data_IF_828607859054
#
_entry.id   IF_828607859054
#
_cell.length_a   1.000
_cell.length_b   1.000
_cell.length_c   1.000
_cell.angle_alpha   90.00
_cell.angle_beta   90.00
_cell.angle_gamma   90.00
#
_symmetry.space_group_name_H-M   'P 1'
#
loop_
_entity.id
_entity.type
_entity.pdbx_description
1 polymer ?
#
# COMPACT_ATOMS: atom_id res chain seq x y z
N UNK A 1 57.70 -53.12 -74.77
CA UNK A 1 58.06 -54.54 -75.24
C UNK A 1 57.39 -55.28 -74.32
N UNK A 2 56.32 -56.72 -74.14
CA UNK A 2 56.43 -57.47 -73.19
C UNK A 2 56.98 -57.51 -72.20
N UNK A 3 56.94 -58.17 -71.04
CA UNK A 3 56.18 -58.06 -69.96
C UNK A 3 56.46 -58.78 -68.62
N UNK A 4 56.15 -59.32 -67.46
CA UNK A 4 56.42 -59.85 -66.49
C UNK A 4 57.28 -59.12 -64.65
N UNK A 5 56.57 -59.63 -63.82
CA UNK A 5 55.59 -59.71 -62.93
C UNK A 5 56.27 -60.96 -61.88
N UNK A 6 55.08 -59.97 -60.52
CA UNK A 6 55.31 -60.41 -59.30
C UNK A 6 55.03 -59.14 -58.69
N UNK A 7 53.27 -59.87 -58.01
CA UNK A 7 53.28 -60.37 -57.01
C UNK A 7 53.89 -60.13 -55.29
N UNK A 8 53.49 -59.82 -54.05
CA UNK A 8 51.94 -60.00 -53.29
C UNK A 8 52.60 -59.60 -52.01
N UNK A 9 51.40 -58.90 -51.80
CA UNK A 9 49.92 -58.09 -51.49
C UNK A 9 49.54 -56.94 -50.32
N UNK A 10 48.52 -56.37 -50.97
CA UNK A 10 48.40 -55.79 -49.18
C UNK A 10 48.62 -54.51 -48.15
N UNK A 11 48.63 -53.11 -48.82
CA UNK A 11 48.54 -52.18 -47.69
C UNK A 11 47.82 -51.61 -47.67
N UNK A 12 46.47 -50.38 -47.32
CA UNK A 12 45.95 -49.82 -47.95
C UNK A 12 46.29 -48.54 -47.27
N UNK A 13 45.75 -47.08 -48.21
CA UNK A 13 46.62 -45.83 -47.74
C UNK A 13 45.59 -45.47 -46.30
N UNK A 14 46.53 -44.80 -45.74
CA UNK A 14 45.75 -44.44 -44.46
C UNK A 14 47.05 -43.42 -43.50
N UNK A 15 47.53 -42.33 -44.17
CA UNK A 15 48.17 -40.62 -43.46
C UNK A 15 47.89 -39.73 -43.87
N UNK A 16 47.15 -38.96 -44.79
CA UNK A 16 47.50 -37.49 -44.94
C UNK A 16 46.38 -36.74 -44.87
N UNK A 17 45.49 -37.18 -43.71
CA UNK A 17 44.22 -36.34 -43.71
C UNK A 17 43.60 -35.64 -42.38
N UNK A 18 43.34 -34.63 -41.96
CA UNK A 18 42.03 -34.20 -41.09
C UNK A 18 42.47 -34.57 -39.58
N UNK A 19 42.73 -34.20 -38.70
CA UNK A 19 43.10 -34.95 -37.33
C UNK A 19 42.83 -33.26 -36.80
N UNK A 20 42.53 -31.85 -37.21
CA UNK A 20 41.96 -31.10 -35.92
C UNK A 20 40.92 -30.67 -35.70
N UNK A 21 41.25 -31.03 -34.13
CA UNK A 21 40.63 -30.99 -33.22
C UNK A 21 38.67 -30.60 -33.09
N UNK A 22 37.76 -30.95 -33.50
CA UNK A 22 35.90 -31.10 -33.50
C UNK A 22 35.57 -30.35 -32.04
N UNK A 23 36.59 -29.89 -31.26
CA UNK A 23 36.35 -30.20 -29.65
C UNK A 23 35.73 -28.08 -29.77
N UNK A 24 36.57 -27.70 -30.52
CA UNK A 24 36.24 -25.78 -31.11
C UNK A 24 34.07 -25.85 -31.85
N UNK A 25 33.65 -26.89 -32.29
CA UNK A 25 32.49 -26.61 -33.10
C UNK A 25 31.56 -27.76 -31.35
N UNK A 26 31.64 -28.46 -31.27
CA UNK A 26 30.85 -28.86 -29.76
C UNK A 26 31.19 -28.07 -28.74
N UNK A 27 32.16 -27.46 -28.48
CA UNK A 27 32.32 -26.49 -27.51
C UNK A 27 31.13 -25.08 -27.91
N UNK A 28 30.73 -24.89 -28.82
CA UNK A 28 29.67 -23.86 -29.82
C UNK A 28 28.76 -24.17 -29.45
N UNK A 29 28.29 -25.46 -30.13
CA UNK A 29 26.89 -26.09 -29.59
C UNK A 29 26.31 -26.19 -28.60
N UNK A 30 27.25 -26.63 -27.70
CA UNK A 30 27.15 -26.96 -26.13
C UNK A 30 26.78 -25.29 -25.51
N UNK A 31 27.84 -24.66 -26.07
CA UNK A 31 27.34 -22.94 -25.45
C UNK A 31 25.84 -22.50 -25.97
N UNK A 32 25.85 -22.76 -26.73
CA UNK A 32 25.11 -22.30 -27.71
C UNK A 32 23.39 -23.43 -26.82
N UNK A 33 23.66 -24.19 -26.45
CA UNK A 33 22.70 -24.89 -25.94
C UNK A 33 22.24 -24.40 -24.47
N UNK A 34 23.22 -24.64 -23.78
CA UNK A 34 22.94 -23.73 -22.68
C UNK A 34 22.75 -22.41 -22.52
N UNK A 35 23.03 -21.69 -23.39
CA UNK A 35 22.24 -20.25 -23.38
C UNK A 35 20.83 -19.91 -23.85
N UNK A 36 20.61 -21.23 -24.80
CA UNK A 36 18.68 -21.29 -24.77
C UNK A 36 18.32 -22.18 -24.18
N UNK A 37 18.69 -22.94 -23.16
CA UNK A 37 18.48 -23.24 -21.86
C UNK A 37 18.21 -22.17 -20.76
N UNK A 38 19.74 -21.39 -20.72
CA UNK A 38 19.81 -20.75 -20.05
C UNK A 38 18.46 -19.44 -20.03
N UNK A 39 18.17 -19.52 -21.54
CA UNK A 39 17.09 -18.00 -22.05
C UNK A 39 16.06 -18.76 -21.15
N UNK A 40 15.60 -19.73 -21.97
CA UNK A 40 14.34 -20.94 -21.09
C UNK A 40 14.14 -20.93 -19.90
N UNK A 41 14.94 -20.92 -19.02
CA UNK A 41 15.00 -21.12 -17.35
C UNK A 41 14.93 -19.77 -17.11
N UNK A 42 15.69 -18.55 -17.48
CA UNK A 42 15.32 -17.26 -17.02
C UNK A 42 13.77 -16.94 -17.54
N UNK A 43 13.34 -17.19 -18.80
CA UNK A 43 11.96 -17.58 -19.28
C UNK A 43 10.85 -17.78 -18.68
N UNK A 44 11.12 -19.02 -18.23
CA UNK A 44 10.51 -19.96 -17.46
C UNK A 44 10.34 -19.83 -16.09
N UNK A 45 11.29 -19.35 -15.17
CA UNK A 45 11.01 -18.95 -13.99
C UNK A 45 9.99 -17.53 -13.84
N UNK A 46 8.93 -18.04 -12.84
CA UNK A 46 8.23 -16.62 -12.82
C UNK A 46 8.94 -15.10 -12.69
N UNK A 47 8.88 -14.27 -12.94
CA UNK A 47 9.57 -13.03 -13.00
C UNK A 47 8.89 -12.36 -11.72
N UNK A 48 9.74 -12.79 -10.35
CA UNK A 48 9.18 -11.86 -9.56
C UNK A 48 10.09 -10.84 -9.63
N UNK A 49 9.24 -9.59 -9.61
CA UNK A 49 9.43 -8.07 -9.90
C UNK A 49 10.09 -7.75 -8.90
N UNK A 50 11.26 -8.37 -8.22
CA UNK A 50 12.40 -7.09 -7.61
C UNK A 50 13.06 -6.13 -8.15
N UNK A 51 12.06 -5.19 -7.88
CA UNK A 51 12.29 -3.45 -8.31
C UNK A 51 13.62 -3.84 -9.28
N UNK A 52 13.90 -3.35 -10.36
CA UNK A 52 15.43 -3.37 -11.15
C UNK A 52 15.71 -1.85 -10.26
N UNK A 53 15.13 -0.77 -9.21
CA UNK A 53 15.51 0.08 -8.84
C UNK A 53 14.06 0.72 -7.50
N UNK A 54 14.87 -0.04 -6.47
CA UNK A 54 14.03 0.83 -5.52
C UNK A 54 14.63 2.07 -4.46
N UNK A 55 13.90 3.15 -5.19
CA UNK A 55 14.33 4.41 -4.45
C UNK A 55 14.19 4.85 -2.89
N UNK A 56 14.00 6.41 -2.81
CA UNK A 56 14.20 6.36 -0.87
C UNK A 56 11.95 6.35 -0.76
N UNK A 57 11.50 6.46 -1.73
CA UNK A 57 10.41 5.95 -1.29
C UNK A 57 9.67 4.50 -1.10
N UNK A 58 11.10 3.51 -0.78
CA UNK A 58 10.83 2.09 -0.84
C UNK A 58 9.83 1.29 -1.53
N UNK A 59 9.15 2.15 -2.85
CA UNK A 59 8.68 1.81 -4.09
C UNK A 59 9.76 1.32 -4.93
N UNK A 60 9.57 -0.32 -5.84
CA UNK A 60 10.14 -0.49 -6.80
C UNK A 60 9.54 -0.50 -7.92
N UNK A 61 10.30 -0.22 -9.17
CA UNK A 61 9.96 0.60 -10.32
C UNK A 61 9.85 -1.12 -11.35
N UNK A 62 8.92 -0.88 -12.10
CA UNK A 62 8.44 -2.23 -13.24
C UNK A 62 8.85 -1.86 -14.21
N UNK A 63 8.28 -0.95 -14.84
CA UNK A 63 8.24 -0.24 -15.84
C UNK A 63 8.20 1.67 -15.73
N UNK A 64 9.01 1.73 -16.57
CA UNK A 64 8.98 3.05 -17.52
C UNK A 64 7.91 3.77 -18.24
N UNK A 65 7.18 5.26 -17.96
CA UNK A 65 6.17 5.31 -18.99
C UNK A 65 6.21 6.38 -20.21
N UNK A 66 6.11 6.33 -21.55
CA UNK A 66 6.79 7.05 -22.63
C UNK A 66 5.46 7.96 -22.29
N UNK A 67 6.12 9.50 -22.70
CA UNK A 67 4.84 10.67 -22.95
C UNK A 67 4.67 10.52 -24.04
N UNK A 68 5.19 9.95 -25.39
CA UNK A 68 5.11 9.73 -26.67
C UNK A 68 3.56 9.59 -26.82
N UNK A 69 2.83 10.66 -27.16
CA UNK A 69 1.27 10.78 -27.99
C UNK A 69 0.69 10.91 -26.32
N UNK A 70 0.91 11.36 -25.72
CA UNK A 70 0.22 11.67 -24.26
C UNK A 70 -0.25 13.70 -25.03
N UNK A 71 -1.23 13.90 -24.89
CA UNK A 71 -2.00 15.46 -25.09
C UNK A 71 -3.29 15.68 -24.17
N UNK A 72 -2.28 16.75 -23.32
CA UNK A 72 -3.48 17.32 -22.55
C UNK A 72 -3.46 18.74 -22.50
N UNK A 73 -4.23 19.34 -22.18
CA UNK A 73 -4.51 20.93 -22.60
C UNK A 73 -4.18 21.87 -21.37
N UNK A 74 -4.32 22.86 -21.34
CA UNK A 74 -3.85 23.96 -20.20
C UNK A 74 -4.21 24.12 -18.92
N UNK A 75 -5.82 23.48 -18.55
CA UNK A 75 -6.74 23.17 -17.55
C UNK A 75 -6.19 21.48 -17.02
N UNK A 76 -6.31 21.15 -18.26
CA UNK A 76 -5.78 19.58 -17.99
C UNK A 76 -4.53 19.03 -17.59
N UNK A 77 -4.13 19.91 -17.12
CA UNK A 77 -2.28 20.25 -16.68
C UNK A 77 -2.50 20.47 -15.37
N UNK A 78 -3.61 20.85 -14.61
CA UNK A 78 -3.50 21.96 -13.19
C UNK A 78 -4.38 20.69 -12.63
N UNK A 79 -5.12 19.53 -13.26
CA UNK A 79 -5.95 18.70 -11.82
C UNK A 79 -5.02 17.45 -12.01
N UNK A 80 -5.25 16.29 -11.42
CA UNK A 80 -5.00 15.10 -11.46
C UNK A 80 -6.23 14.46 -11.31
N UNK A 81 -6.14 13.39 -12.19
CA UNK A 81 -7.53 12.28 -12.67
C UNK A 81 -6.94 10.91 -11.75
N UNK A 82 -8.14 10.31 -10.85
CA UNK A 82 -7.31 9.72 -10.30
C UNK A 82 -8.16 8.48 -10.71
N UNK A 83 -8.21 7.07 -10.97
CA UNK A 83 -9.14 6.02 -11.12
C UNK A 83 -9.47 5.28 -9.30
N UNK A 84 -10.54 5.48 -9.06
CA UNK A 84 -11.06 4.57 -8.13
C UNK A 84 -12.43 4.68 -7.94
N UNK A 85 -13.08 3.29 -8.04
CA UNK A 85 -14.28 2.47 -8.54
C UNK A 85 -14.91 2.43 -7.00
N UNK A 86 -14.37 2.61 -5.70
CA UNK A 86 -14.83 2.14 -4.28
C UNK A 86 -15.34 3.55 -3.12
N UNK A 87 -14.69 5.09 -3.88
CA UNK A 87 -15.08 5.72 -2.97
C UNK A 87 -16.73 5.95 -3.08
N UNK A 88 -17.30 6.29 -1.80
CA UNK A 88 -18.57 6.76 -1.36
C UNK A 88 -18.81 8.28 -1.04
N UNK A 89 -17.34 9.05 -1.15
CA UNK A 89 -17.09 10.18 -0.79
C UNK A 89 -17.34 10.04 0.95
N UNK A 90 -17.49 9.40 1.78
CA UNK A 90 -16.96 9.55 2.89
C UNK A 90 -15.64 9.86 3.22
N UNK A 91 -15.64 11.48 3.48
CA UNK A 91 -14.16 11.69 4.47
C UNK A 91 -13.38 11.68 5.32
N UNK A 92 -14.12 11.02 6.59
CA UNK A 92 -13.55 11.67 7.77
C UNK A 92 -12.63 9.79 8.46
N UNK A 93 -12.08 10.49 8.62
CA UNK A 93 -10.90 9.21 8.85
C UNK A 93 -11.44 8.14 9.78
N UNK A 94 -12.34 7.97 10.52
CA UNK A 94 -12.94 7.15 11.46
C UNK A 94 -14.25 6.24 10.79
N UNK A 95 -14.44 6.74 9.82
CA UNK A 95 -15.77 5.87 9.00
C UNK A 95 -14.75 5.79 7.13
N UNK A 96 -13.80 6.15 7.03
CA UNK A 96 -13.27 5.79 5.96
C UNK A 96 -12.52 4.18 5.68
N UNK A 97 -13.81 3.03 5.03
CA UNK A 97 -13.18 2.04 5.22
C UNK A 97 -12.77 1.71 3.80
N UNK A 98 -13.49 2.26 2.57
CA UNK A 98 -12.96 1.68 1.41
C UNK A 98 -11.71 2.09 1.08
N UNK A 99 -10.90 2.19 0.43
CA UNK A 99 -9.69 2.59 -0.01
C UNK A 99 -9.62 3.55 -0.66
N UNK A 100 -10.66 3.91 -2.00
CA UNK A 100 -10.55 5.65 -2.04
C UNK A 100 -11.13 6.49 -1.33
N UNK A 101 -12.26 6.24 -0.35
CA UNK A 101 -12.63 6.84 0.92
C UNK A 101 -11.21 7.21 1.71
N UNK A 102 -10.32 5.95 2.02
CA UNK A 102 -8.73 6.45 2.56
C UNK A 102 -8.13 7.37 1.95
N UNK A 103 -8.13 7.18 0.42
CA UNK A 103 -7.33 7.98 -0.17
C UNK A 103 -7.81 9.02 -0.32
N UNK A 104 -9.19 9.54 -0.14
CA UNK A 104 -9.62 10.98 0.07
C UNK A 104 -9.20 11.40 1.68
N UNK A 105 -9.51 10.55 2.42
CA UNK A 105 -9.40 11.60 3.86
C UNK A 105 -8.08 11.63 3.86
N UNK A 106 -7.17 10.89 3.59
CA UNK A 106 -5.56 11.49 3.40
C UNK A 106 -5.30 12.30 2.61
N UNK A 107 -5.86 13.16 1.80
CA UNK A 107 -5.81 14.48 1.05
C UNK A 107 -6.40 15.75 1.99
N UNK A 108 -7.25 15.55 2.75
CA UNK A 108 -8.24 16.39 3.21
C UNK A 108 -7.34 16.33 4.82
N UNK A 109 -6.94 15.19 5.69
CA UNK A 109 -6.65 15.40 7.27
C UNK A 109 -5.56 14.80 7.08
N UNK A 110 -4.45 15.52 8.03
CA UNK A 110 -3.15 14.93 8.01
C UNK A 110 -2.99 13.93 9.43
N UNK A 111 -1.79 13.24 9.26
CA UNK A 111 -1.58 12.25 10.39
C UNK A 111 -1.02 13.19 11.86
N UNK A 112 -0.38 13.29 12.90
CA UNK A 112 0.22 14.09 13.55
C UNK A 112 1.62 13.66 13.20
N UNK A 113 2.31 12.60 12.73
CA UNK A 113 3.37 12.32 12.49
C UNK A 113 2.92 11.36 10.92
N UNK A 114 4.57 11.11 10.12
CA UNK A 114 4.13 10.38 9.13
C UNK A 114 5.45 8.54 8.78
N UNK A 115 5.08 7.70 8.55
CA UNK A 115 6.02 6.75 8.65
C UNK A 115 6.41 6.72 6.98
N UNK A 116 8.06 6.95 7.22
CA UNK A 116 8.92 6.99 6.08
C UNK A 116 8.73 5.38 5.56
N UNK A 117 9.38 5.30 4.36
CA UNK A 117 9.51 3.86 3.49
C UNK A 117 10.85 3.30 4.35
N UNK A 118 11.41 4.15 5.13
CA UNK A 118 12.25 3.55 6.04
C UNK A 118 12.03 3.15 7.29
N UNK A 119 10.89 3.40 7.94
CA UNK A 119 10.38 2.93 9.09
C UNK A 119 10.31 4.18 10.07
N UNK A 120 11.05 5.42 9.70
CA UNK A 120 11.24 6.42 10.79
C UNK A 120 9.69 7.40 10.96
N UNK A 121 9.03 7.93 11.76
CA UNK A 121 8.41 8.80 11.55
C UNK A 121 8.69 10.13 11.81
N UNK A 122 8.56 10.75 11.27
CA UNK A 122 8.45 12.62 10.08
C UNK A 122 7.23 13.09 10.56
N UNK A 123 8.20 14.38 11.50
CA UNK A 123 7.01 15.43 12.01
C UNK A 123 5.87 15.90 10.68
N UNK A 124 4.37 16.06 11.11
CA UNK A 124 3.91 16.51 10.73
C UNK A 124 2.63 17.89 11.04
N UNK A 125 2.20 17.22 11.82
CA UNK A 125 0.94 17.91 12.83
C UNK A 125 1.18 17.96 14.51
N UNK A 126 2.05 17.02 14.55
CA UNK A 126 3.15 16.99 16.05
C UNK A 126 4.31 17.13 15.65
N UNK A 127 4.81 17.64 16.16
CA UNK A 127 6.46 18.45 16.35
C UNK A 127 7.38 16.86 17.02
N UNK A 128 6.51 16.64 18.08
CA UNK A 128 7.44 15.48 18.58
C UNK A 128 6.09 14.35 19.41
N UNK A 129 5.76 13.31 19.17
CA UNK A 129 5.65 11.95 19.66
C UNK A 129 6.53 10.79 20.70
N UNK A 130 6.25 10.85 21.82
CA UNK A 130 7.29 9.90 21.97
C UNK A 130 6.64 9.38 23.20
N UNK A 131 7.25 8.05 23.58
CA UNK A 131 5.99 6.61 24.34
C UNK A 131 7.19 6.45 25.14
N UNK A 132 6.46 6.01 26.71
CA UNK A 132 6.81 5.68 27.59
C UNK A 132 8.04 3.99 27.68
N UNK A 133 8.54 4.03 28.40
CA UNK A 133 9.91 2.73 28.05
C UNK A 133 9.12 1.53 28.36
N UNK A 134 7.84 1.48 29.24
CA UNK A 134 7.05 0.13 29.38
C UNK A 134 5.89 0.39 27.92
N UNK A 135 5.64 1.47 26.97
CA UNK A 135 4.68 1.41 26.04
C UNK A 135 3.16 1.75 26.85
N UNK A 136 2.54 1.82 27.77
CA UNK A 136 1.68 2.52 28.44
C UNK A 136 1.73 3.63 28.41
N UNK A 137 2.38 4.92 28.41
CA UNK A 137 2.08 6.74 28.12
C UNK A 137 2.63 6.63 26.88
N UNK A 138 2.01 7.44 25.85
CA UNK A 138 2.44 8.43 24.43
C UNK A 138 2.38 10.33 24.80
N UNK A 139 2.88 10.93 24.97
CA UNK A 139 3.28 12.60 24.88
C UNK A 139 3.36 12.81 23.64
N UNK A 140 2.36 14.07 23.31
CA UNK A 140 2.04 14.37 21.81
C UNK A 140 2.32 15.62 21.84
N UNK A 141 3.33 16.74 21.59
CA UNK A 141 3.38 17.86 21.28
C UNK A 141 3.34 18.52 19.99
N UNK A 142 2.28 19.26 19.91
CA UNK A 142 1.96 19.38 18.92
C UNK A 142 2.59 21.14 17.84
N UNK A 143 2.25 21.21 16.65
CA UNK A 143 3.07 21.90 15.77
C UNK A 143 2.11 23.58 15.85
N UNK A 144 3.15 24.53 15.85
CA UNK A 144 2.33 25.70 15.49
C UNK A 144 1.92 26.52 14.20
N UNK A 145 0.79 27.07 14.53
CA UNK A 145 0.11 28.07 13.33
C UNK A 145 -0.10 26.95 12.17
N UNK A 146 -0.34 25.50 12.95
CA UNK A 146 -1.22 24.65 11.95
C UNK A 146 -2.77 24.96 11.70
N UNK A 147 -3.10 25.04 10.85
CA UNK A 147 -5.06 25.53 10.89
C UNK A 147 -5.72 24.66 9.45
N UNK A 148 -7.23 24.36 9.88
CA UNK A 148 -7.85 23.89 9.19
C UNK A 148 -8.35 24.71 8.24
N UNK A 149 -9.03 23.53 7.49
CA UNK A 149 -9.76 24.36 5.60
C UNK A 149 -10.44 25.55 5.96
N UNK A 150 -10.86 25.58 7.08
CA UNK A 150 -11.71 27.01 7.12
C UNK A 150 -11.28 28.02 7.75
N UNK A 151 -10.30 27.78 7.87
CA UNK A 151 -8.81 29.38 8.54
C UNK A 151 -8.63 28.93 9.97
N UNK A 152 -9.69 28.42 11.06
CA UNK A 152 -9.11 28.25 12.76
C UNK A 152 -7.77 26.91 12.68
N UNK A 153 -7.17 27.87 14.09
CA UNK A 153 -6.16 26.94 14.29
C UNK A 153 -6.34 25.51 15.20
N UNK A 154 -5.24 24.37 14.48
CA UNK A 154 -5.89 23.04 15.04
C UNK A 154 -5.38 23.25 16.78
N UNK A 155 -5.72 22.49 17.23
CA UNK A 155 -5.76 22.51 19.02
C UNK A 155 -5.48 21.26 19.42
N UNK A 156 -5.00 20.92 20.69
CA UNK A 156 -5.03 19.24 21.52
C UNK A 156 -6.48 18.73 21.62
N UNK A 157 -7.77 19.83 21.25
CA UNK A 157 -8.66 19.30 21.41
C UNK A 157 -9.53 18.58 20.22
N UNK A 158 -8.99 18.80 19.41
CA UNK A 158 -9.58 18.62 17.51
C UNK A 158 -8.57 17.31 17.89
N UNK A 159 -7.20 16.97 18.10
CA UNK A 159 -6.26 15.52 18.84
C UNK A 159 -7.27 14.33 19.28
N UNK A 160 -7.57 15.06 20.69
CA UNK A 160 -8.25 14.39 21.70
C UNK A 160 -9.63 13.69 20.83
N UNK A 161 -10.42 14.70 20.04
CA UNK A 161 -11.81 14.37 19.54
C UNK A 161 -11.25 13.31 18.39
N UNK A 162 -10.51 13.60 17.68
CA UNK A 162 -9.64 12.65 16.43
C UNK A 162 -9.49 11.49 16.86
N UNK A 163 -8.80 10.98 17.98
CA UNK A 163 -8.58 10.02 18.66
C UNK A 163 -9.78 9.06 19.63
N UNK A 164 -10.46 9.97 20.35
CA UNK A 164 -11.87 9.44 21.21
C UNK A 164 -12.81 8.77 19.93
N UNK A 165 -13.17 9.56 18.58
CA UNK A 165 -13.82 9.07 17.03
C UNK A 165 -13.30 7.73 16.55
N UNK A 166 -11.94 7.66 16.83
CA UNK A 166 -11.24 6.33 16.29
C UNK A 166 -11.92 5.20 17.46
N UNK A 167 -11.32 5.31 19.09
CA UNK A 167 -12.40 4.59 20.07
C UNK A 167 -13.76 4.02 19.46
N UNK A 168 -14.46 4.99 18.93
CA UNK A 168 -15.59 4.97 18.93
C UNK A 168 -16.27 3.79 17.78
N UNK A 169 -15.21 4.11 16.49
CA UNK A 169 -15.46 3.46 15.21
C UNK A 169 -14.56 1.82 15.28
N UNK A 170 -13.97 1.72 15.57
CA UNK A 170 -12.48 0.28 15.93
C UNK A 170 -13.58 -0.97 16.25
N UNK A 171 -13.37 -1.72 15.66
CA UNK A 171 -14.31 -2.90 16.18
C UNK A 171 -13.78 -4.06 17.06
N UNK A 172 -14.47 -4.47 17.42
CA UNK A 172 -14.14 -5.41 19.23
C UNK A 172 -13.18 -6.64 18.97
N UNK A 173 -13.53 -7.30 17.34
CA UNK A 173 -12.49 -8.35 16.87
C UNK A 173 -10.99 -7.74 16.24
N UNK A 174 -11.31 -6.85 16.00
CA UNK A 174 -10.09 -6.17 14.96
C UNK A 174 -8.79 -6.11 15.97
N UNK A 175 -7.74 -6.27 15.45
CA UNK A 175 -6.74 -5.50 16.16
C UNK A 175 -5.86 -3.74 15.81
N UNK A 176 -6.55 -2.83 16.85
CA UNK A 176 -6.84 -1.80 16.81
C UNK A 176 -6.39 -1.19 18.25
N UNK A 177 -5.03 0.00 17.94
CA UNK A 177 -4.44 0.48 19.05
C UNK A 177 -5.40 1.24 20.03
N UNK A 178 -6.50 1.54 19.50
CA UNK A 178 -7.56 2.05 20.24
C UNK A 178 -8.28 1.54 20.75
N UNK A 179 -8.17 0.36 20.70
CA UNK A 179 -8.97 -0.28 22.13
C UNK A 179 -8.30 -0.90 23.22
N UNK A 180 -6.86 -0.32 23.10
CA UNK A 180 -5.72 -0.07 24.16
C UNK A 180 -6.00 0.83 25.48
N UNK A 181 -6.82 1.76 25.10
CA UNK A 181 -7.09 3.21 25.44
C UNK A 181 -7.50 3.60 26.49
N UNK A 182 -7.27 3.38 28.05
CA UNK A 182 -7.82 3.88 29.13
C UNK A 182 -9.22 4.05 29.22
N UNK A 183 -10.11 3.54 29.88
CA UNK A 183 -11.71 4.38 29.68
C UNK A 183 -12.56 4.16 28.42
N UNK A 184 -12.11 3.21 27.94
CA UNK A 184 -12.91 2.68 26.48
C UNK A 184 -14.20 2.54 26.57
N UNK A 185 -14.65 1.24 27.84
CA UNK A 185 -15.70 1.02 28.07
C UNK A 185 -16.88 2.10 28.64
N UNK A 186 -16.48 3.09 29.72
CA UNK A 186 -17.09 4.09 30.31
C UNK A 186 -17.63 5.03 28.83
N UNK A 187 -16.29 5.30 27.63
CA UNK A 187 -16.93 6.07 26.94
C UNK A 187 -17.60 5.44 26.13
N UNK A 188 -17.57 4.02 25.27
CA UNK A 188 -18.69 3.36 24.68
C UNK A 188 -20.02 3.19 24.79
N UNK A 189 -20.20 3.03 26.37
CA UNK A 189 -21.33 3.09 26.58
C UNK A 189 -21.71 4.54 27.46
N UNK A 190 -21.32 5.86 27.04
CA UNK A 190 -21.89 6.93 27.02
C UNK A 190 -22.12 7.55 28.43
N UNK A 191 -21.38 6.95 29.35
CA UNK A 191 -20.90 7.66 30.66
C UNK A 191 -19.79 8.81 30.43
N UNK A 192 -18.83 8.58 29.26
CA UNK A 192 -17.71 9.95 29.48
C UNK A 192 -17.89 10.61 28.01
N UNK A 193 -17.38 12.09 27.35
CA UNK A 193 -17.61 12.25 26.33
C UNK A 193 -16.00 11.85 25.69
N UNK A 194 -15.25 11.34 26.27
CA UNK A 194 -14.01 10.92 25.79
C UNK A 194 -13.06 10.44 26.66
N UNK A 195 -12.50 9.12 26.22
CA UNK A 195 -11.78 8.32 27.32
C UNK A 195 -10.88 8.76 28.29
N UNK A 196 -10.91 8.21 29.37
CA UNK A 196 -10.03 8.63 30.06
C UNK A 196 -8.71 8.95 30.33
N UNK A 197 -7.80 7.58 29.72
CA UNK A 197 -6.95 7.80 29.09
C UNK A 197 -6.31 8.83 28.17
N UNK A 198 -7.30 9.96 27.64
CA UNK A 198 -6.57 11.10 26.78
C UNK A 198 -6.72 12.11 27.67
N UNK A 199 -5.56 12.96 28.18
CA UNK A 199 -5.21 13.92 28.85
C UNK A 199 -5.09 14.94 28.14
N UNK A 200 -5.95 16.12 27.97
CA UNK A 200 -5.90 17.70 26.84
C UNK A 200 -5.11 18.46 28.61
N UNK A 201 -3.74 18.87 28.61
CA UNK A 201 -2.66 19.73 29.15
C UNK A 201 -3.16 21.49 28.73
N UNK A 202 -2.52 21.59 27.82
CA UNK A 202 -3.07 22.70 27.15
C UNK A 202 -3.54 22.89 25.64
N UNK A 203 -3.44 23.73 25.29
CA UNK A 203 -3.84 23.76 23.19
C UNK A 203 -3.07 23.01 22.89
N UNK A 204 -1.84 22.69 22.97
CA UNK A 204 -1.08 21.98 22.00
C UNK A 204 0.05 20.35 22.77
N UNK A 205 -0.65 20.52 23.78
CA UNK A 205 0.30 19.13 24.63
C UNK A 205 -1.30 17.86 24.87
N UNK A 206 -0.93 16.67 24.49
CA UNK A 206 -1.82 15.76 25.08
C UNK A 206 -0.99 14.57 25.71
N UNK A 207 -1.52 13.94 26.11
CA UNK A 207 -0.98 12.21 26.92
C UNK A 207 -2.02 11.53 26.46
N UNK A 208 -1.62 10.18 25.42
CA UNK A 208 -2.59 8.94 25.70
C UNK A 208 -1.93 7.82 26.49
N UNK A 209 -3.05 7.25 27.79
CA UNK A 209 -2.48 6.23 28.39
C UNK A 209 -2.97 5.37 27.93
N UNK A 210 -2.41 3.72 27.55
CA UNK A 210 -3.15 2.50 27.43
C UNK A 210 -2.89 1.54 28.18
N UNK A 211 -4.27 0.99 28.66
CA UNK A 211 -4.36 -0.51 29.48
C UNK A 211 -3.50 -1.59 29.24
N UNK A 212 -3.21 -1.28 28.00
CA UNK A 212 -2.35 -2.63 27.73
C UNK A 212 -1.38 -2.40 26.60
N UNK A 213 0.05 -2.71 27.15
CA UNK A 213 1.34 -2.17 26.40
C UNK A 213 1.22 -3.21 25.43
N UNK A 214 1.29 -2.23 24.00
CA UNK A 214 1.47 -3.22 22.47
C UNK A 214 2.52 -2.12 22.01
N UNK A 215 3.28 -3.09 20.79
CA UNK A 215 4.09 -1.74 20.08
C UNK A 215 2.91 -1.25 19.42
N UNK A 216 1.76 -1.23 18.78
CA UNK A 216 0.81 -1.09 17.92
C UNK A 216 0.18 0.52 18.56
N UNK A 217 0.34 0.72 19.95
CA UNK A 217 -0.03 2.06 20.46
C UNK A 217 0.89 3.08 19.77
N UNK A 218 1.97 3.16 19.24
CA UNK A 218 3.39 3.85 18.77
C UNK A 218 2.55 4.41 17.61
N UNK A 219 1.41 3.82 16.90
CA UNK A 219 1.13 3.87 15.95
C UNK A 219 -0.20 5.17 15.71
N UNK A 220 -0.26 5.65 17.14
CA UNK A 220 -1.31 6.06 17.69
C UNK A 220 -0.31 7.84 16.66
N UNK A 221 0.36 7.71 16.65
CA UNK A 221 1.62 9.26 15.83
C UNK A 221 0.85 8.63 14.82
N UNK A 222 0.33 8.01 13.65
CA UNK A 222 -0.50 7.82 12.27
C UNK A 222 -1.73 8.37 12.11
N UNK A 223 -2.47 8.79 13.97
CA UNK A 223 -3.87 9.42 14.18
C UNK A 223 -3.83 10.56 12.84
N UNK A 224 -4.85 10.70 11.96
CA UNK A 224 -5.40 11.83 11.31
C UNK A 224 -6.43 12.79 11.52
N UNK A 225 -6.44 13.89 11.59
CA UNK A 225 -7.09 15.04 12.70
C UNK A 225 -7.85 15.50 11.77
N UNK A 226 -9.14 15.69 12.62
CA UNK A 226 -10.76 16.03 12.18
C UNK A 226 -10.99 17.06 13.12
N UNK A 227 -11.22 18.31 12.58
CA UNK A 227 -11.87 19.29 13.49
C UNK A 227 -12.57 18.95 14.37
N UNK A 228 -12.43 19.04 15.93
CA UNK A 228 -13.70 19.00 16.28
C UNK A 228 -14.93 20.18 16.48
N UNK A 229 -16.09 19.92 16.36
CA UNK A 229 -17.02 20.59 16.07
C UNK A 229 -17.15 21.51 17.21
N UNK A 230 -17.81 22.47 17.32
CA UNK A 230 -18.56 23.44 17.84
C UNK A 230 -18.95 23.07 19.01
N UNK A 231 -20.44 22.65 18.49
CA UNK A 231 -21.59 22.10 19.33
C UNK A 231 -21.30 20.70 19.69
N UNK A 232 -21.34 20.08 20.64
CA UNK A 232 -21.47 19.18 21.09
C UNK A 232 -22.05 18.18 22.29
N UNK A 233 -23.32 18.90 22.71
CA UNK A 233 -24.30 18.92 23.71
C UNK A 233 -25.20 17.78 23.23
N UNK A 234 -24.70 17.00 21.97
CA UNK A 234 -25.82 15.46 21.55
C UNK A 234 -25.00 14.22 21.83
N UNK A 235 -23.33 14.60 22.04
CA UNK A 235 -22.60 13.99 22.38
C UNK A 235 -21.82 13.55 21.16
N UNK A 236 -20.44 12.86 21.29
CA UNK A 236 -19.06 12.43 19.89
C UNK A 236 -20.35 11.10 19.47
N UNK A 237 -20.97 10.50 19.65
CA UNK A 237 -21.64 9.49 19.31
C UNK A 237 -22.86 9.66 18.44
N UNK A 238 -23.57 10.85 18.61
CA UNK A 238 -24.46 11.50 18.09
C UNK A 238 -23.91 12.68 16.97
N UNK A 239 -22.84 12.97 16.94
CA UNK A 239 -22.13 14.23 16.08
C UNK A 239 -21.23 13.88 15.45
N UNK A 240 -20.29 12.74 15.70
CA UNK A 240 -19.60 11.82 14.57
C UNK A 240 -20.04 11.52 13.65
N UNK A 241 -21.22 10.81 13.09
CA UNK A 241 -21.72 10.80 12.20
C UNK A 241 -22.24 11.75 10.94
N UNK A 242 -22.52 13.00 11.54
CA UNK A 242 -22.92 14.08 11.06
C UNK A 242 -21.97 14.63 10.26
N UNK A 243 -20.94 14.43 10.66
CA UNK A 243 -19.61 15.18 10.11
C UNK A 243 -18.90 13.88 8.93
N UNK A 244 -19.31 12.93 8.87
CA UNK A 244 -18.85 12.24 8.06
C UNK A 244 -18.39 12.03 6.79
N UNK A 245 -18.54 13.02 5.98
CA UNK A 245 -19.07 13.74 4.54
C UNK A 245 -18.17 14.80 4.70
N UNK A 246 -17.73 16.04 5.93
CA UNK A 246 -17.88 17.09 5.80
C UNK A 246 -16.25 17.82 5.86
N UNK A 247 -15.46 17.22 5.22
CA UNK A 247 -14.23 17.47 4.85
C UNK A 247 -13.18 18.45 5.77
N UNK A 248 -13.68 18.82 6.86
CA UNK A 248 -12.59 19.81 7.58
C UNK A 248 -11.53 19.35 8.10
N UNK A 249 -10.73 19.38 7.08
CA UNK A 249 -8.98 19.07 7.81
C UNK A 249 -8.40 20.27 7.66
N UNK A 250 -6.95 19.96 7.83
CA UNK A 250 -5.57 20.59 7.82
C UNK A 250 -5.07 20.37 6.58
N UNK A 251 -5.69 19.29 5.89
CA UNK A 251 -4.35 18.53 4.42
C UNK A 251 -4.36 19.60 3.17
N UNK A 252 -4.05 19.19 2.34
CA UNK A 252 -3.25 19.59 0.88
C UNK A 252 -4.88 20.26 0.18
N UNK A 253 -5.77 19.45 0.52
CA UNK A 253 -7.04 19.78 -0.54
C UNK A 253 -8.06 19.18 0.03
N UNK A 254 -9.38 20.72 -0.30
CA UNK A 254 -10.44 20.50 0.68
C UNK A 254 -11.34 19.80 -0.67
N UNK A 255 -12.91 19.05 -0.04
CA UNK A 255 -13.84 18.47 -1.01
C UNK A 255 -14.49 19.55 -2.01
N UNK A 256 -14.64 19.33 -2.75
CA UNK A 256 -15.50 20.28 -3.58
C UNK A 256 -17.17 19.90 -2.63
N UNK A 257 -18.30 20.83 -2.33
CA UNK A 257 -19.51 20.35 -2.45
C UNK A 257 -20.55 20.49 -3.60
N UNK A 258 -20.79 19.15 -4.20
CA UNK A 258 -21.73 18.63 -5.09
C UNK A 258 -21.32 17.15 -5.13
N UNK A 259 -21.80 16.63 -6.70
CA UNK A 259 -22.01 15.18 -7.05
C UNK A 259 -22.02 15.50 -8.63
N UNK A 260 -20.72 15.62 -9.05
CA UNK A 260 -20.61 16.00 -10.76
C UNK A 260 -20.68 14.26 -10.96
N UNK A 261 -21.55 13.94 -11.51
CA UNK A 261 -21.55 12.68 -12.36
C UNK A 261 -21.20 11.07 -11.55
N UNK A 262 -20.86 11.16 -10.44
CA UNK A 262 -19.96 10.20 -9.46
C UNK A 262 -18.50 10.37 -9.28
N UNK A 263 -18.16 11.91 -9.64
CA UNK A 263 -16.83 12.03 -9.72
C UNK A 263 -16.64 12.99 -8.27
N UNK A 264 -15.73 12.46 -7.41
CA UNK A 264 -15.47 13.56 -5.95
C UNK A 264 -14.01 14.15 -6.71
N UNK A 265 -14.60 15.74 -6.58
CA UNK A 265 -13.90 16.49 -7.08
C UNK A 265 -12.85 17.30 -5.24
N UNK A 266 -11.82 17.27 -5.08
CA UNK A 266 -10.92 18.30 -4.24
C UNK A 266 -9.89 19.48 -4.71
N UNK A 267 -9.99 20.39 -3.84
CA UNK A 267 -9.13 21.98 -4.73
C UNK A 267 -8.19 22.04 -3.50
N UNK A 268 -7.17 22.51 -3.88
CA UNK A 268 -6.26 23.00 -3.15
C UNK A 268 -6.76 24.05 -2.32
N UNK A 269 -6.47 23.50 -0.91
CA UNK A 269 -6.47 24.29 0.33
C UNK A 269 -5.79 25.57 0.23
N UNK A 270 -6.55 26.59 0.67
CA UNK A 270 -5.92 27.83 0.98
C UNK A 270 -5.04 28.41 2.74
N UNK A 271 -5.43 27.37 3.45
CA UNK A 271 -4.40 27.35 4.64
C UNK A 271 -3.57 26.15 4.97
N UNK A 272 -3.36 25.27 3.82
CA UNK A 272 -2.32 24.22 4.03
C UNK A 272 -0.97 24.59 4.42
N UNK A 273 0.08 24.33 4.97
CA UNK A 273 1.10 24.83 5.65
C UNK A 273 2.50 24.52 5.02
N UNK A 274 1.85 23.94 4.20
CA UNK A 274 2.98 23.61 2.79
C UNK A 274 2.82 24.36 1.44
N UNK A 275 3.80 24.03 0.22
CA UNK A 275 3.93 24.56 -0.54
C UNK A 275 2.89 23.91 -2.07
N UNK A 276 1.52 23.68 -2.16
CA UNK A 276 0.87 23.35 -3.18
C UNK A 276 1.67 23.54 -4.47
N UNK A 277 2.05 22.48 -5.12
CA UNK A 277 2.71 22.94 -6.81
C UNK A 277 2.04 23.25 -7.81
N UNK A 278 1.82 22.51 -8.86
CA UNK A 278 1.15 23.06 -10.31
C UNK A 278 -0.80 22.21 -10.12
N UNK A 279 -0.13 21.26 -9.41
CA UNK A 279 -1.57 20.67 -8.84
C UNK A 279 -2.33 21.31 -8.29
N UNK A 280 -3.76 21.66 -8.43
CA UNK A 280 -4.33 22.82 -7.90
C UNK A 280 -5.85 21.89 -7.37
N UNK A 281 -6.00 20.69 -8.58
CA UNK A 281 -7.69 20.28 -8.17
C UNK A 281 -7.30 18.16 -8.28
N UNK A 282 -8.04 17.47 -7.20
CA UNK A 282 -7.72 16.35 -7.81
C UNK A 282 -8.98 15.58 -8.04
N UNK A 283 -9.53 15.30 -8.92
CA UNK A 283 -10.31 14.27 -9.46
C UNK A 283 -10.77 12.95 -9.56
N UNK A 284 -11.03 12.02 -8.20
CA UNK A 284 -12.12 10.74 -7.86
C UNK A 284 -12.58 10.54 -9.32
N UNK A 285 -12.28 9.74 -10.16
CA UNK A 285 -13.35 8.95 -11.34
C UNK A 285 -13.50 7.68 -11.61
N UNK A 286 -14.57 7.46 -11.10
CA UNK A 286 -15.36 5.90 -11.36
C UNK A 286 -15.07 5.80 -12.74
N UNK A 287 -14.70 4.31 -13.57
CA UNK A 287 -15.09 4.04 -14.43
C UNK A 287 -14.86 2.36 -14.36
N UNK A 288 -15.97 1.62 -15.22
CA UNK A 288 -16.48 0.32 -15.34
C UNK A 288 -15.05 -0.27 -15.98
N UNK A 289 -14.72 -1.80 -15.61
CA UNK A 289 -13.34 -1.92 -16.22
C UNK A 289 -13.46 -2.37 -17.73
N UNK A 290 -14.87 -2.40 -17.92
CA UNK A 290 -14.53 -2.10 -19.75
C UNK A 290 -14.36 -0.89 -20.90
N UNK A 291 -14.61 0.33 -19.61
CA UNK A 291 -14.61 1.76 -20.19
C UNK A 291 -13.23 2.59 -20.04
N UNK A 292 -12.28 1.52 -19.03
CA UNK A 292 -10.75 2.15 -18.48
C UNK A 292 -9.85 2.36 -19.72
N UNK A 293 -9.94 1.18 -20.39
CA UNK A 293 -9.31 1.09 -21.44
C UNK A 293 -9.22 1.99 -22.58
N UNK A 294 -10.30 2.36 -23.23
CA UNK A 294 -10.60 4.03 -23.60
C UNK A 294 -10.62 5.13 -23.37
N UNK A 295 -10.51 5.25 -21.75
CA UNK A 295 -10.11 6.50 -20.90
C UNK A 295 -8.95 6.92 -20.84
N UNK A 296 -8.14 5.26 -20.52
CA UNK A 296 -6.41 5.39 -20.52
C UNK A 296 -6.04 6.36 -22.16
N UNK A 297 -6.68 5.75 -23.01
CA UNK A 297 -6.63 6.25 -24.58
C UNK A 297 -6.63 8.07 -24.90
N UNK A 298 -7.70 7.98 -24.19
CA UNK A 298 -8.38 9.65 -24.50
C UNK A 298 -7.20 10.70 -23.35
N UNK A 299 -6.39 9.86 -22.30
CA UNK A 299 -5.88 10.53 -21.74
C UNK A 299 -6.88 11.13 -20.29
N UNK A 300 -8.01 10.15 -20.02
CA UNK A 300 -8.56 10.77 -19.30
C UNK A 300 -8.49 10.68 -17.36
N UNK A 301 -7.24 9.53 -17.43
CA UNK A 301 -7.03 8.92 -15.77
C UNK A 301 -5.12 9.36 -16.20
N UNK A 302 -4.63 9.80 -14.62
CA UNK A 302 -3.42 10.10 -14.60
C UNK A 302 -2.76 8.85 -13.75
N UNK A 303 -3.57 8.14 -12.68
CA UNK A 303 -3.43 7.99 -11.37
C UNK A 303 -4.28 6.32 -11.42
N UNK A 304 -3.70 5.37 -10.52
CA UNK A 304 -4.51 4.76 -10.38
C UNK A 304 -3.59 3.74 -9.45
N UNK A 305 -4.13 3.78 -8.22
CA UNK A 305 -3.48 2.61 -7.31
C UNK A 305 -4.52 1.25 -7.43
N UNK A 306 -4.26 0.27 -7.82
CA UNK A 306 -4.15 -0.94 -8.33
C UNK A 306 -3.61 -2.12 -8.13
N UNK A 307 -4.09 -3.57 -7.72
CA UNK A 307 -3.89 -4.82 -7.08
C UNK A 307 -3.41 -5.57 -8.53
N UNK A 308 -1.83 -5.65 -8.68
CA UNK A 308 -1.59 -6.15 -10.20
C UNK A 308 -2.26 -7.76 -10.29
N UNK A 309 -2.88 -8.57 -9.61
CA UNK A 309 -3.88 -9.47 -10.23
C UNK A 309 -5.81 -8.90 -10.75
N UNK A 310 -5.93 -7.49 -10.87
CA UNK A 310 -7.21 -7.12 -10.46
C UNK A 310 -7.09 -6.98 -12.21
N UNK A 311 -8.35 -7.17 -12.59
CA UNK A 311 -8.95 -7.24 -14.28
C UNK A 311 -8.85 -5.65 -14.94
N UNK A 312 -8.06 -4.40 -13.90
CA UNK A 312 -8.01 -3.11 -14.40
C UNK A 312 -6.35 -3.03 -14.97
N UNK A 313 -5.58 -3.61 -14.18
CA UNK A 313 -4.12 -3.34 -14.17
C UNK A 313 -3.83 -3.60 -15.74
N UNK A 314 -4.41 -5.03 -16.37
CA UNK A 314 -3.63 -4.90 -18.09
C UNK A 314 -3.36 -3.57 -18.57
N UNK A 315 -4.90 -2.95 -18.98
CA UNK A 315 -5.09 -2.09 -19.61
C UNK A 315 -3.86 -0.47 -19.43
N UNK A 316 -3.27 -0.71 -18.13
CA UNK A 316 -2.44 0.27 -17.48
C UNK A 316 -0.91 0.09 -18.17
N UNK A 317 -0.84 -1.61 -18.18
CA UNK A 317 0.29 -1.95 -18.23
C UNK A 317 0.41 -2.35 -20.10
N UNK A 318 -0.68 -2.12 -20.77
CA UNK A 318 -0.36 -2.43 -22.13
C UNK A 318 0.05 -1.31 -22.68
N UNK A 319 -0.77 0.17 -21.90
CA UNK A 319 -1.12 1.15 -22.59
C UNK A 319 0.83 2.02 -22.68
N UNK A 320 1.38 1.58 -21.99
CA UNK A 320 2.84 2.15 -22.02
C UNK A 320 3.19 3.68 -21.81
N UNK A 321 2.24 4.17 -21.25
CA UNK A 321 2.10 5.66 -20.90
C UNK A 321 2.68 6.00 -19.50
N UNK A 322 2.04 5.11 -19.05
CA UNK A 322 2.33 4.78 -17.47
C UNK A 322 3.56 4.56 -16.87
N UNK A 323 4.13 5.68 -16.21
CA UNK A 323 5.13 4.52 -15.10
C UNK A 323 4.57 3.92 -13.87
N UNK A 324 5.25 2.29 -13.71
CA UNK A 324 4.31 1.84 -13.13
C UNK A 324 5.37 1.16 -11.82
N UNK A 325 5.07 1.32 -10.64
CA UNK A 325 5.61 1.39 -8.96
C UNK A 325 4.84 0.16 -8.52
N UNK A 326 5.40 -1.02 -8.41
CA UNK A 326 4.99 -1.82 -7.32
C UNK A 326 4.98 -1.43 -5.86
N UNK A 327 4.56 -1.43 -4.61
CA UNK A 327 4.82 -1.64 -3.40
C UNK A 327 4.16 -2.84 -3.05
N UNK A 328 5.01 -3.60 -1.93
CA UNK A 328 4.84 -5.16 -0.97
C UNK A 328 3.59 -4.59 -0.35
N UNK A 329 2.74 -5.64 -0.33
CA UNK A 329 1.80 -5.47 0.52
C UNK A 329 1.81 -6.51 2.01
N UNK A 330 1.41 -6.14 2.55
CA UNK A 330 1.69 -6.98 4.11
C UNK A 330 0.23 -7.90 4.19
N UNK A 331 -0.39 -7.80 2.96
CA UNK A 331 -1.50 -8.98 2.96
C UNK A 331 -1.43 -10.41 2.06
N UNK A 332 -1.44 -11.51 3.19
CA UNK A 332 -1.29 -13.20 2.99
C UNK A 332 -2.86 -13.33 1.92
N UNK A 333 -2.62 -14.16 0.89
CA UNK A 333 -3.93 -14.73 0.51
C UNK A 333 -3.81 -16.08 1.07
N UNK A 334 -4.73 -16.44 1.98
CA UNK A 334 -5.23 -17.74 2.51
C UNK A 334 -6.42 -18.68 2.74
N UNK A 335 -6.48 -19.73 2.91
CA UNK A 335 -7.98 -20.35 3.03
C UNK A 335 -8.37 -20.40 4.55
N UNK A 336 -9.65 -20.07 4.42
CA UNK A 336 -9.97 -19.63 5.91
C UNK A 336 -10.91 -21.15 5.91
N UNK A 337 -10.98 -21.72 6.73
CA UNK A 337 -11.00 -23.22 7.71
C UNK A 337 -12.03 -23.49 8.65
N UNK A 338 -13.28 -23.45 7.86
CA UNK A 338 -14.45 -23.43 9.32
C UNK A 338 -14.19 -25.27 10.04
N UNK A 339 -13.90 -25.03 11.19
CA UNK A 339 -13.53 -25.74 12.00
C UNK A 339 -14.69 -26.74 13.04
N UNK A 340 -15.59 -26.38 12.50
CA UNK A 340 -17.38 -26.82 13.18
C UNK A 340 -18.07 -27.64 11.88
N UNK A 341 -17.45 -27.43 10.61
CA UNK A 341 -17.52 -28.85 9.64
C UNK A 341 -16.95 -30.10 10.42
N UNK A 342 -17.40 -30.90 10.34
CA UNK A 342 -17.30 -32.71 11.36
C UNK A 342 -15.76 -33.28 10.17
N UNK A 343 -15.63 -32.69 9.24
CA UNK A 343 -14.61 -33.20 8.35
C UNK A 343 -13.31 -32.42 8.63
N UNK A 344 -13.28 -31.23 8.50
CA UNK A 344 -12.40 -29.96 8.79
C UNK A 344 -12.24 -29.98 10.05
N UNK A 345 -12.83 -29.77 11.17
CA UNK A 345 -12.66 -30.55 12.19
C UNK A 345 -11.27 -31.41 12.96
N UNK A 346 -10.89 -32.27 11.95
CA UNK A 346 -9.49 -33.11 12.10
C UNK A 346 -8.43 -32.71 11.47
N UNK A 347 -7.37 -32.57 11.94
CA UNK A 347 -6.28 -32.10 11.60
C UNK A 347 -5.49 -32.63 10.52
N UNK A 348 -5.76 -34.01 10.32
CA UNK A 348 -4.80 -34.85 9.43
C UNK A 348 -6.05 -34.07 7.85
N UNK A 349 -7.33 -33.88 7.79
CA UNK A 349 -7.78 -33.23 6.74
C UNK A 349 -7.30 -32.00 6.45
N UNK A 350 -7.56 -31.05 8.02
CA UNK A 350 -6.66 -29.84 7.27
C UNK A 350 -5.16 -29.98 7.01
N UNK A 351 -4.62 -30.88 7.18
CA UNK A 351 -2.90 -31.02 6.49
C UNK A 351 -2.96 -31.51 5.17
N UNK A 352 -3.95 -32.76 5.23
CA UNK A 352 -3.97 -33.03 3.75
C UNK A 352 -4.53 -31.84 2.97
N UNK A 353 -5.37 -31.07 2.93
CA UNK A 353 -5.96 -30.20 2.07
C UNK A 353 -4.91 -28.91 1.96
N UNK A 354 -4.14 -28.58 2.88
CA UNK A 354 -3.25 -27.34 2.93
C UNK A 354 -1.46 -28.48 2.17
N UNK A 355 -1.47 -29.51 1.98
CA UNK A 355 -0.17 -30.23 1.36
C UNK A 355 -0.93 -30.46 -0.44
N UNK A 356 -2.44 -30.30 -0.78
CA UNK A 356 -2.77 -30.61 -1.59
C UNK A 356 -2.88 -29.53 -3.17
N UNK A 357 -2.36 -28.09 -2.00
CA UNK A 357 -2.44 -27.20 -2.93
C UNK A 357 -0.96 -26.96 -3.63
N UNK A 358 -0.73 -26.61 -4.70
CA UNK A 358 0.57 -26.58 -5.32
C UNK A 358 0.72 -24.84 -5.37
N UNK A 359 1.16 -24.40 -4.71
CA UNK A 359 1.68 -23.05 -4.39
C UNK A 359 2.14 -22.12 -5.82
N UNK A 360 3.42 -23.34 -6.14
CA UNK A 360 4.58 -22.65 -6.87
C UNK A 360 3.44 -22.69 -7.98
N UNK A 361 2.79 -23.61 -8.78
CA UNK A 361 1.60 -23.03 -10.13
C UNK A 361 0.64 -22.06 -9.38
N UNK A 362 0.02 -21.97 -8.28
CA UNK A 362 -0.72 -20.51 -8.18
C UNK A 362 -0.03 -19.61 -8.16
N UNK A 363 1.26 -19.39 -7.88
CA UNK A 363 2.12 -17.99 -8.09
C UNK A 363 3.18 -18.37 -8.77
N UNK A 364 2.54 -19.24 -9.42
CA UNK A 364 3.24 -19.62 -11.55
C UNK A 364 2.73 -18.97 -12.14
N UNK A 365 1.52 -18.58 -12.30
CA UNK A 365 0.97 -17.73 -13.09
C UNK A 365 1.35 -16.87 -13.86
N UNK A 366 -0.23 -15.27 -14.50
CA UNK A 366 0.16 -14.43 -15.02
C UNK A 366 0.15 -13.46 -13.17
N UNK A 367 -0.65 -14.03 -12.12
CA UNK A 367 -0.38 -13.91 -10.73
C UNK A 367 1.02 -13.98 -10.25
N UNK A 368 1.84 -14.50 -11.05
CA UNK A 368 3.20 -15.02 -10.29
C UNK A 368 4.04 -13.62 -10.25
N UNK A 369 3.64 -12.48 -10.75
CA UNK A 369 4.71 -11.36 -10.86
C UNK A 369 4.48 -10.67 -9.62
N UNK A 370 3.20 -10.49 -9.13
CA UNK A 370 2.80 -9.71 -7.34
C UNK A 370 2.93 -10.69 -6.38
N UNK A 371 3.06 -11.60 -6.20
CA UNK A 371 2.76 -12.69 -5.08
C UNK A 371 3.96 -13.39 -4.63
N UNK A 372 3.92 -13.77 -3.45
CA UNK A 372 5.36 -14.75 -2.78
C UNK A 372 4.57 -15.35 -1.87
N UNK A 373 5.20 -16.85 -1.96
CA UNK A 373 5.03 -17.82 -1.37
C UNK A 373 4.56 -17.41 0.30
N UNK A 374 3.71 -18.07 1.11
CA UNK A 374 4.09 -17.79 2.62
C UNK A 374 3.66 -18.80 3.19
N UNK A 375 4.49 -19.60 3.86
CA UNK A 375 4.56 -20.81 4.50
C UNK A 375 3.79 -20.62 5.79
N UNK A 376 3.79 -19.76 6.33
CA UNK A 376 3.29 -19.05 8.06
C UNK A 376 2.59 -17.81 7.52
N UNK A 377 2.08 -17.56 8.86
CA UNK A 377 1.70 -16.20 9.20
C UNK A 377 2.40 -15.67 10.81
N UNK A 378 2.72 -14.51 10.22
CA UNK A 378 3.78 -13.87 12.01
C UNK A 378 2.93 -14.28 13.41
N UNK A 379 3.29 -14.04 14.53
CA UNK A 379 2.20 -13.92 15.82
C UNK A 379 3.01 -12.93 16.34
N UNK A 380 2.33 -11.99 17.53
CA UNK A 380 2.37 -11.43 17.88
C UNK A 380 3.43 -11.13 19.05
N UNK A 381 4.47 -11.62 19.18
CA UNK A 381 5.44 -12.02 20.04
C UNK A 381 6.78 -11.85 20.03
N UNK A 382 7.37 -11.50 18.90
CA UNK A 382 8.59 -11.42 18.31
C UNK A 382 9.56 -9.83 18.03
N UNK A 383 8.43 -8.80 18.27
CA UNK A 383 9.33 -7.76 17.36
C UNK A 383 9.74 -6.85 18.83
N UNK A 384 9.28 -6.57 20.22
CA UNK A 384 9.32 -5.89 21.01
C UNK A 384 10.56 -5.24 21.40
N UNK A 385 12.35 -5.83 21.57
CA UNK A 385 13.24 -5.29 21.91
C UNK A 385 13.90 -4.33 20.75
N UNK A 386 13.18 -4.34 20.01
CA UNK A 386 14.10 -3.33 18.81
C UNK A 386 13.31 -1.74 18.07
N UNK A 387 11.96 -2.04 18.34
CA UNK A 387 11.58 -0.61 17.86
C UNK A 387 11.37 0.51 18.75
N UNK A 388 11.78 0.43 20.09
CA UNK A 388 12.14 0.72 21.16
C UNK A 388 13.16 1.85 20.79
N UNK A 389 13.81 1.68 19.99
CA UNK A 389 15.12 2.47 19.74
C UNK A 389 14.59 3.29 18.53
N UNK A 390 13.63 3.13 17.97
CA UNK A 390 13.40 4.48 16.97
C UNK A 390 12.60 5.46 17.45
N UNK A 391 12.19 5.29 18.48
CA UNK A 391 11.12 6.65 19.39
C UNK A 391 12.16 7.24 20.34
#
# INVERSE_FOLDING_TARGET
MKFFGSKNTEAREKRASGKFSNKRAVAATAAALLLVIGAVVYFSRPQVFLGIFADDSGLAMVREGSADGIQKDAARKKELHVLVNDALGVTNPAYAQNEGDRMISAMIFEPLMRMGGDGHFNSVLAKSVSMSEDGTSCQITLENKIRFSDGTEMTAADVAFSIAAMCLTAEEDGDSLYLNIEGLEEFRNGSVEIPSGIEVTDAKHVTVHFAVPSPDNALIAECQIQKRPENMEDGIALVLPQISTAGIGTGAYVKEEGQTGGNIRLTASVYYHEKIRDIKTVVFVPYGTYEVADAISRNEIDVAVLNGSGSDFDPFYDAKQFIIYEKPMDSVFYLSVNRDCSLLRRTDARRAAALSIDRDSLAGGALSRYLMQADAMAGRIAAWPEMIRQF
#
